data_IF_138312554825
#
_entry.id   IF_138312554825
#
_cell.length_a   1.000
_cell.length_b   1.000
_cell.length_c   1.000
_cell.angle_alpha   90.00
_cell.angle_beta   90.00
_cell.angle_gamma   90.00
#
_symmetry.space_group_name_H-M   'P 1'
#
loop_
_entity.id
_entity.type
_entity.pdbx_description
1 polymer ?
#
# COMPACT_ATOMS: atom_id res chain seq x y z
N UNK A 1 54.30 -11.94 57.69
CA UNK A 1 54.39 -13.37 56.63
C UNK A 1 52.41 -14.06 56.40
N UNK A 2 52.23 -14.22 57.44
CA UNK A 2 50.53 -14.44 57.56
C UNK A 2 49.63 -13.14 57.03
N UNK A 3 49.89 -11.88 56.73
CA UNK A 3 49.26 -10.92 55.99
C UNK A 3 49.32 -10.98 54.58
N UNK A 4 50.51 -11.35 53.99
CA UNK A 4 50.80 -11.16 52.74
C UNK A 4 49.76 -12.28 51.78
N UNK A 5 49.99 -13.91 52.37
CA UNK A 5 49.04 -15.09 52.14
C UNK A 5 47.35 -14.58 52.15
N UNK A 6 46.87 -13.88 52.67
CA UNK A 6 45.69 -13.61 52.77
C UNK A 6 45.57 -12.68 52.00
N UNK A 7 46.38 -11.44 51.16
CA UNK A 7 45.85 -10.68 50.22
C UNK A 7 46.28 -11.51 48.96
N UNK A 8 47.23 -12.42 48.75
CA UNK A 8 47.43 -13.46 47.63
C UNK A 8 46.11 -14.45 47.70
N UNK A 9 45.21 -15.17 48.58
CA UNK A 9 44.39 -15.78 48.67
C UNK A 9 43.33 -14.73 48.59
N UNK A 10 42.90 -13.55 48.83
CA UNK A 10 42.05 -12.47 48.31
C UNK A 10 42.57 -11.90 46.68
N UNK A 11 43.68 -12.20 46.00
CA UNK A 11 43.81 -11.90 45.04
C UNK A 11 43.73 -13.03 43.94
N UNK A 12 43.66 -13.90 44.11
CA UNK A 12 43.11 -15.61 43.51
C UNK A 12 42.02 -15.81 43.52
N UNK A 13 41.28 -14.54 44.35
CA UNK A 13 39.67 -14.86 44.20
C UNK A 13 39.78 -13.67 42.59
N UNK A 14 40.49 -13.37 41.88
CA UNK A 14 40.16 -13.06 40.73
C UNK A 14 38.77 -13.34 40.05
N UNK A 15 37.42 -12.88 39.96
CA UNK A 15 36.38 -13.20 39.78
C UNK A 15 36.14 -14.16 38.42
N UNK A 16 36.96 -15.36 38.77
CA UNK A 16 36.07 -16.10 37.28
C UNK A 16 34.65 -16.08 37.53
N UNK A 17 34.01 -15.04 36.88
CA UNK A 17 33.01 -15.11 36.69
C UNK A 17 31.84 -16.62 35.91
N UNK A 18 31.44 -17.64 36.77
CA UNK A 18 31.03 -18.81 36.19
C UNK A 18 30.45 -18.26 35.04
N UNK A 19 31.07 -18.75 33.82
CA UNK A 19 30.04 -18.18 32.77
C UNK A 19 28.81 -19.02 32.54
N UNK A 20 27.62 -17.96 32.00
CA UNK A 20 26.38 -18.46 32.36
C UNK A 20 26.65 -19.08 30.76
N UNK A 21 26.17 -20.45 31.12
CA UNK A 21 26.13 -21.28 29.83
C UNK A 21 24.71 -22.20 30.01
N UNK A 22 23.80 -22.34 28.86
CA UNK A 22 22.78 -22.82 29.18
C UNK A 22 23.16 -24.94 29.00
N UNK A 23 22.60 -25.35 29.99
CA UNK A 23 22.63 -26.51 30.27
C UNK A 23 23.12 -27.69 28.73
N UNK A 24 21.97 -27.32 27.70
CA UNK A 24 22.11 -28.01 26.85
C UNK A 24 23.19 -27.86 25.81
N UNK A 25 23.10 -26.67 26.01
CA UNK A 25 24.45 -25.67 25.07
C UNK A 25 26.12 -25.65 25.37
N UNK A 26 26.84 -25.17 24.20
CA UNK A 26 27.84 -25.04 24.20
C UNK A 26 28.54 -23.84 24.10
N UNK A 27 29.43 -23.24 25.28
CA UNK A 27 29.55 -21.31 25.42
C UNK A 27 31.36 -22.32 24.99
N UNK A 28 31.88 -20.93 23.90
CA UNK A 28 33.24 -20.99 23.58
C UNK A 28 33.52 -19.85 23.87
N UNK A 29 34.80 -19.21 24.40
CA UNK A 29 35.65 -18.33 24.32
C UNK A 29 36.74 -18.76 22.90
N UNK A 30 36.63 -17.96 22.33
CA UNK A 30 37.58 -17.29 21.61
C UNK A 30 37.46 -16.00 21.69
N UNK A 31 38.79 -15.87 22.66
CA UNK A 31 39.17 -14.30 23.24
C UNK A 31 39.53 -13.21 21.25
N UNK A 32 38.63 -12.14 22.02
CA UNK A 32 37.67 -11.50 22.83
C UNK A 32 36.29 -12.49 22.61
N UNK A 33 35.89 -13.10 21.97
CA UNK A 33 34.61 -13.38 21.87
C UNK A 33 34.10 -14.74 22.30
N UNK A 34 32.51 -14.07 22.81
CA UNK A 34 32.08 -14.98 23.61
C UNK A 34 30.70 -16.26 22.43
N UNK A 35 31.21 -17.11 22.10
CA UNK A 35 29.76 -18.01 21.30
C UNK A 35 29.01 -18.73 21.97
N UNK A 36 27.73 -18.45 21.78
CA UNK A 36 26.76 -19.54 22.43
C UNK A 36 26.08 -20.75 21.57
N UNK A 37 26.43 -21.94 21.53
CA UNK A 37 26.51 -22.93 20.43
C UNK A 37 24.83 -23.83 21.33
N UNK A 38 23.61 -23.29 20.93
CA UNK A 38 22.96 -24.47 20.70
C UNK A 38 22.17 -25.19 19.75
N UNK A 39 22.94 -25.25 18.39
CA UNK A 39 22.41 -26.28 17.35
C UNK A 39 22.27 -27.17 16.96
N UNK A 40 20.59 -27.84 17.31
CA UNK A 40 20.50 -29.72 16.89
C UNK A 40 20.45 -30.11 18.38
N UNK A 41 19.85 -28.93 19.43
CA UNK A 41 19.91 -29.40 20.78
C UNK A 41 18.20 -29.97 21.45
N UNK A 42 17.33 -29.88 20.51
CA UNK A 42 15.79 -30.48 20.25
C UNK A 42 15.19 -28.98 21.72
N UNK A 43 16.15 -28.17 21.28
CA UNK A 43 15.11 -26.78 21.78
C UNK A 43 13.90 -26.55 21.42
N UNK A 44 12.70 -26.73 22.45
CA UNK A 44 11.30 -26.12 22.23
C UNK A 44 10.84 -24.51 22.42
N UNK A 45 11.98 -23.77 22.96
CA UNK A 45 12.11 -22.59 23.32
C UNK A 45 13.92 -21.94 23.74
N UNK A 46 13.70 -20.55 23.71
CA UNK A 46 15.45 -20.04 23.34
C UNK A 46 15.76 -20.28 24.87
N UNK A 47 16.80 -20.47 25.26
CA UNK A 47 17.15 -20.51 26.47
C UNK A 47 16.74 -19.43 27.54
N UNK A 48 16.49 -19.08 28.95
CA UNK A 48 16.67 -17.62 29.34
C UNK A 48 17.77 -17.79 29.88
N UNK A 49 19.14 -18.58 29.85
CA UNK A 49 20.13 -18.25 30.80
C UNK A 49 21.71 -18.39 29.79
N UNK A 50 21.19 -17.39 29.03
CA UNK A 50 22.39 -17.24 27.76
C UNK A 50 22.90 -16.11 28.72
N UNK A 51 24.17 -15.86 28.29
CA UNK A 51 24.99 -14.81 28.89
C UNK A 51 25.17 -13.98 27.67
N UNK A 52 24.34 -12.38 28.47
CA UNK A 52 24.38 -10.99 27.67
C UNK A 52 25.34 -10.51 26.72
N UNK A 53 26.94 -11.19 27.23
CA UNK A 53 28.14 -10.52 26.55
C UNK A 53 28.29 -11.58 24.92
N UNK A 54 27.19 -12.48 24.83
CA UNK A 54 27.40 -12.99 23.97
C UNK A 54 27.53 -12.69 22.31
N UNK A 55 28.68 -12.97 21.66
CA UNK A 55 28.86 -12.03 20.34
C UNK A 55 27.94 -13.20 19.14
N UNK A 56 28.25 -14.31 19.24
CA UNK A 56 27.77 -15.32 18.19
C UNK A 56 26.96 -16.13 18.94
N UNK A 57 25.19 -16.27 18.31
CA UNK A 57 24.53 -17.48 18.91
C UNK A 57 23.71 -18.04 17.90
N UNK A 58 23.91 -19.35 18.48
CA UNK A 58 23.28 -20.21 16.95
C UNK A 58 22.43 -21.09 17.70
N UNK A 59 20.76 -21.02 17.45
CA UNK A 59 20.07 -21.37 17.86
C UNK A 59 19.54 -22.59 16.42
N UNK A 60 20.17 -22.39 15.66
CA UNK A 60 19.28 -23.06 14.28
C UNK A 60 19.31 -24.73 14.91
N UNK A 61 17.96 -25.35 13.96
CA UNK A 61 17.86 -26.81 14.22
C UNK A 61 17.65 -26.85 15.59
N UNK A 62 16.46 -26.25 15.88
CA UNK A 62 15.42 -26.53 17.11
C UNK A 62 14.25 -26.38 16.54
N UNK A 63 13.22 -26.78 17.49
CA UNK A 63 11.82 -26.95 17.48
C UNK A 63 11.19 -25.42 17.64
N UNK A 64 12.08 -24.35 18.06
CA UNK A 64 11.82 -22.94 18.84
C UNK A 64 10.14 -22.30 18.02
N UNK A 65 9.00 -22.37 18.73
CA UNK A 65 7.80 -21.76 17.67
C UNK A 65 7.76 -20.00 17.86
N UNK A 66 8.27 -19.47 19.06
CA UNK A 66 8.04 -18.00 18.94
C UNK A 66 9.48 -17.53 20.19
N UNK A 67 9.19 -16.28 19.16
CA UNK A 67 10.59 -14.97 19.55
C UNK A 67 9.80 -14.16 20.25
N UNK A 68 10.61 -14.30 21.79
CA UNK A 68 9.57 -12.95 22.49
C UNK A 68 10.94 -12.06 23.05
N UNK A 69 10.39 -11.11 23.60
CA UNK A 69 11.14 -9.62 23.97
C UNK A 69 12.33 -9.66 25.02
N UNK A 70 11.94 -10.44 25.79
CA UNK A 70 12.78 -10.95 26.88
C UNK A 70 14.36 -12.20 26.45
N UNK A 71 13.93 -13.09 25.30
CA UNK A 71 14.63 -13.93 25.04
C UNK A 71 16.16 -13.06 24.36
N UNK A 72 15.97 -12.27 23.77
CA UNK A 72 17.33 -11.49 23.55
C UNK A 72 17.40 -10.25 23.75
N UNK A 73 16.72 -9.30 24.95
CA UNK A 73 16.94 -8.46 25.98
C UNK A 73 18.03 -8.35 26.32
N UNK A 74 18.83 -6.96 26.05
CA UNK A 74 20.23 -6.51 26.37
C UNK A 74 21.61 -7.66 25.81
N UNK A 75 20.96 -8.29 24.76
CA UNK A 75 22.46 -8.34 24.34
C UNK A 75 22.81 -7.36 22.92
N UNK A 76 23.54 -6.50 23.55
CA UNK A 76 24.29 -5.60 23.22
C UNK A 76 25.61 -5.89 22.36
N UNK A 77 26.23 -6.94 22.61
CA UNK A 77 27.12 -7.47 21.80
C UNK A 77 27.01 -8.27 20.76
N UNK A 78 25.80 -8.62 20.78
CA UNK A 78 25.53 -9.71 19.88
C UNK A 78 25.66 -9.06 18.06
N UNK A 79 26.23 -10.16 17.22
CA UNK A 79 26.95 -9.56 15.80
C UNK A 79 26.14 -10.38 15.07
N UNK A 80 26.14 -12.04 15.17
CA UNK A 80 25.48 -13.36 14.71
C UNK A 80 24.56 -13.80 15.54
N UNK A 81 23.11 -14.13 14.74
CA UNK A 81 22.10 -14.69 15.25
C UNK A 81 21.50 -15.26 14.07
N UNK A 82 21.66 -16.65 14.63
CA UNK A 82 21.10 -17.83 13.93
C UNK A 82 19.92 -18.73 14.43
N UNK A 83 19.09 -18.78 13.57
CA UNK A 83 17.17 -18.97 14.33
C UNK A 83 17.39 -19.82 12.74
N UNK A 84 17.32 -20.43 12.35
CA UNK A 84 17.41 -21.22 11.02
C UNK A 84 16.96 -22.54 11.21
N UNK A 85 16.12 -22.93 10.53
CA UNK A 85 15.13 -24.36 10.71
C UNK A 85 14.71 -24.68 11.76
N UNK A 86 13.76 -23.94 12.40
CA UNK A 86 12.89 -23.85 13.58
C UNK A 86 11.28 -23.68 13.00
N UNK A 87 10.74 -23.77 13.73
CA UNK A 87 9.09 -23.77 13.94
C UNK A 87 8.52 -22.43 13.94
N UNK A 88 9.73 -21.20 13.64
CA UNK A 88 8.87 -19.88 14.21
C UNK A 88 7.78 -19.44 13.71
N UNK A 89 6.80 -19.15 14.30
CA UNK A 89 5.52 -18.60 13.24
C UNK A 89 5.27 -16.98 13.81
N UNK A 90 5.83 -16.79 15.13
CA UNK A 90 5.65 -15.47 15.72
C UNK A 90 6.80 -14.37 16.63
N UNK A 91 7.28 -13.72 16.03
CA UNK A 91 8.00 -12.53 16.46
C UNK A 91 7.33 -11.90 17.04
N UNK A 92 7.40 -11.50 18.77
CA UNK A 92 6.80 -10.29 19.24
C UNK A 92 8.17 -8.97 18.65
N UNK A 93 6.78 -7.98 18.80
CA UNK A 93 7.04 -6.59 19.12
C UNK A 93 8.94 -6.31 19.45
N UNK A 94 9.76 -5.34 18.96
CA UNK A 94 10.39 -5.26 19.62
C UNK A 94 11.64 -6.17 19.90
N UNK A 95 11.37 -7.38 19.48
CA UNK A 95 12.18 -8.61 19.93
C UNK A 95 13.79 -8.19 20.07
N UNK A 96 13.93 -7.41 18.64
CA UNK A 96 15.61 -7.37 18.69
C UNK A 96 15.91 -5.84 18.66
N UNK A 97 15.28 -5.42 19.30
CA UNK A 97 15.71 -3.73 19.02
C UNK A 97 16.80 -3.70 19.96
N UNK A 98 17.14 -4.44 21.09
CA UNK A 98 18.56 -4.36 21.68
C UNK A 98 19.79 -4.49 21.20
N UNK A 99 19.63 -5.36 19.80
CA UNK A 99 20.83 -5.75 19.65
C UNK A 99 21.57 -4.59 18.39
N UNK A 100 21.51 -3.90 18.87
CA UNK A 100 22.54 -2.44 17.95
C UNK A 100 23.76 -2.68 17.21
N UNK A 101 24.53 -3.86 17.16
CA UNK A 101 25.55 -4.57 16.91
C UNK A 101 25.83 -5.33 15.77
N UNK A 102 24.43 -5.83 15.60
CA UNK A 102 24.14 -6.73 14.80
C UNK A 102 24.18 -7.16 13.21
N UNK A 103 25.05 -7.83 12.85
CA UNK A 103 25.51 -7.90 11.65
C UNK A 103 24.61 -9.00 10.72
N UNK A 104 24.38 -9.76 11.08
CA UNK A 104 23.94 -11.10 10.38
C UNK A 104 22.55 -11.37 11.57
N UNK A 105 21.57 -12.11 10.86
CA UNK A 105 20.29 -12.40 11.02
C UNK A 105 19.37 -13.56 10.14
N UNK A 106 20.30 -14.48 10.44
CA UNK A 106 19.02 -15.93 9.71
C UNK A 106 17.80 -16.33 10.33
N UNK A 107 16.79 -16.38 9.65
CA UNK A 107 15.44 -16.31 9.94
C UNK A 107 14.80 -17.50 9.36
N UNK A 108 16.18 -18.48 8.42
CA UNK A 108 15.25 -19.06 6.99
C UNK A 108 14.89 -20.52 7.57
N UNK A 109 14.08 -20.64 6.60
CA UNK A 109 13.54 -22.28 6.77
C UNK A 109 12.54 -22.14 8.08
N UNK A 110 11.47 -21.09 8.50
CA UNK A 110 10.69 -20.95 9.68
C UNK A 110 9.30 -20.97 9.11
N UNK A 111 8.31 -20.67 9.96
CA UNK A 111 6.90 -20.70 9.71
C UNK A 111 6.20 -19.12 9.29
N UNK A 112 7.17 -18.45 9.76
CA UNK A 112 6.96 -17.08 9.62
C UNK A 112 5.94 -16.55 8.30
N UNK A 113 4.28 -15.56 8.51
CA UNK A 113 3.67 -15.24 7.96
C UNK A 113 3.32 -13.86 7.57
N UNK A 114 4.18 -13.00 8.64
CA UNK A 114 4.18 -11.48 8.00
C UNK A 114 5.23 -11.18 8.83
N UNK A 115 5.96 -9.59 8.60
CA UNK A 115 6.82 -8.85 8.76
C UNK A 115 5.83 -7.55 9.73
N UNK A 116 6.14 -6.96 10.97
CA UNK A 116 5.72 -6.18 11.08
C UNK A 116 7.06 -5.17 10.98
N UNK A 117 5.75 -3.58 11.14
CA UNK A 117 6.52 -2.98 10.99
C UNK A 117 7.69 -2.24 12.42
N UNK A 118 7.88 -3.07 12.96
CA UNK A 118 8.70 -3.03 14.56
C UNK A 118 9.37 -4.48 14.69
N UNK A 119 9.47 -5.39 13.71
CA UNK A 119 9.93 -6.44 13.85
C UNK A 119 11.64 -6.08 14.25
N UNK A 120 12.15 -5.50 13.29
CA UNK A 120 13.19 -5.00 12.93
C UNK A 120 14.24 -3.39 13.31
N UNK A 121 13.02 -2.84 13.68
CA UNK A 121 13.29 -1.78 14.23
C UNK A 121 14.94 -1.40 15.43
N UNK A 122 15.66 -0.56 14.90
CA UNK A 122 17.14 0.19 15.40
C UNK A 122 18.15 -1.08 14.96
N UNK A 123 17.49 -2.21 14.22
CA UNK A 123 19.03 -2.72 13.12
C UNK A 123 19.73 -1.98 11.74
N UNK A 124 20.22 -1.08 12.56
CA UNK A 124 20.93 0.32 11.35
C UNK A 124 22.60 -0.38 11.01
N UNK A 125 23.06 -1.88 11.58
CA UNK A 125 24.29 -2.31 11.59
C UNK A 125 23.74 -3.53 10.55
N UNK A 126 22.73 -3.68 10.19
CA UNK A 126 22.28 -5.30 9.63
C UNK A 126 22.95 -5.40 8.52
N UNK A 127 23.94 -6.52 8.03
CA UNK A 127 24.20 -6.26 6.75
C UNK A 127 23.93 -7.50 6.34
N UNK A 128 23.23 -8.97 6.59
CA UNK A 128 22.84 -9.76 6.16
C UNK A 128 21.41 -10.28 7.29
N UNK A 129 20.40 -10.09 6.01
CA UNK A 129 19.28 -10.54 6.72
C UNK A 129 18.75 -11.78 5.54
N UNK A 130 18.78 -13.04 6.53
CA UNK A 130 18.70 -14.55 5.50
C UNK A 130 17.06 -14.65 6.08
N UNK A 131 15.63 -14.52 5.51
CA UNK A 131 14.61 -14.66 5.39
C UNK A 131 14.13 -15.89 4.83
N UNK A 132 14.46 -16.62 4.07
CA UNK A 132 14.11 -17.30 2.56
C UNK A 132 13.32 -18.92 3.22
N UNK A 133 12.69 -19.81 2.37
CA UNK A 133 11.83 -20.82 3.20
C UNK A 133 11.07 -20.44 4.34
N UNK A 134 10.35 -19.38 4.16
CA UNK A 134 9.38 -18.91 5.32
C UNK A 134 7.70 -19.13 4.16
N UNK A 135 7.02 -18.70 5.12
CA UNK A 135 5.73 -18.72 4.13
C UNK A 135 5.20 -16.78 4.14
N UNK A 136 5.69 -15.92 4.03
CA UNK A 136 5.95 -14.78 4.06
C UNK A 136 4.71 -14.12 3.39
N UNK A 137 3.75 -13.51 3.46
CA UNK A 137 2.49 -13.32 2.45
C UNK A 137 2.95 -11.53 2.36
N UNK A 138 2.86 -10.86 3.47
CA UNK A 138 2.86 -9.27 3.40
C UNK A 138 4.19 -9.00 4.36
N UNK A 139 5.01 -8.26 4.01
CA UNK A 139 5.67 -7.40 4.56
C UNK A 139 5.17 -5.82 4.72
N UNK A 140 5.14 -5.10 5.79
CA UNK A 140 4.64 -3.77 6.23
C UNK A 140 5.64 -2.94 5.79
N UNK A 141 5.01 -1.87 5.15
CA UNK A 141 5.81 -0.47 4.27
C UNK A 141 7.40 -0.16 4.99
N UNK A 142 6.63 -0.22 6.27
CA UNK A 142 8.01 0.74 6.99
C UNK A 142 8.97 -0.79 7.97
N UNK A 143 8.47 -1.43 7.60
CA UNK A 143 9.88 -2.77 8.26
C UNK A 143 11.40 -2.78 7.84
N UNK A 144 11.37 -2.12 6.63
CA UNK A 144 12.93 -1.98 6.01
C UNK A 144 13.61 -0.91 6.32
N UNK A 145 12.71 0.19 7.14
CA UNK A 145 13.06 1.57 7.14
C UNK A 145 14.96 1.70 7.72
N UNK A 146 14.51 0.81 8.68
CA UNK A 146 16.18 1.24 9.30
C UNK A 146 17.35 0.33 8.98
N UNK A 147 16.89 -0.55 8.04
CA UNK A 147 17.97 -1.57 7.04
C UNK A 147 18.84 -1.05 6.20
N UNK A 148 19.32 -0.04 6.88
CA UNK A 148 20.02 1.21 5.45
C UNK A 148 21.41 0.93 5.11
N UNK A 149 22.07 -0.19 6.18
CA UNK A 149 23.21 -0.80 5.56
C UNK A 149 23.27 -2.02 5.03
N UNK A 150 22.18 -2.87 4.65
CA UNK A 150 22.36 -4.23 4.43
C UNK A 150 22.52 -4.41 2.87
N UNK A 151 23.51 -5.50 3.01
CA UNK A 151 24.30 -6.13 2.29
C UNK A 151 24.41 -7.31 1.22
N UNK A 152 23.08 -7.91 2.06
CA UNK A 152 21.89 -8.86 1.59
C UNK A 152 20.78 -9.47 2.08
N UNK A 153 20.16 -9.48 1.26
CA UNK A 153 18.21 -9.48 1.18
C UNK A 153 17.82 -11.01 0.85
N UNK A 154 17.79 -12.08 1.48
CA UNK A 154 17.08 -13.27 1.30
C UNK A 154 15.64 -13.30 1.40
N UNK A 155 14.84 -13.11 0.75
CA UNK A 155 13.43 -13.41 0.32
C UNK A 155 13.19 -14.48 -0.02
N UNK A 156 13.76 -14.96 -0.65
CA UNK A 156 13.75 -16.39 -1.59
C UNK A 156 12.58 -17.82 -1.07
N UNK A 157 11.72 -18.36 -1.37
CA UNK A 157 10.62 -19.34 -1.15
C UNK A 157 9.85 -18.67 -0.03
N UNK A 158 9.10 -17.65 -0.41
CA UNK A 158 7.88 -16.79 -0.22
C UNK A 158 6.39 -17.07 -0.39
N UNK A 159 5.66 -16.35 -0.23
CA UNK A 159 4.28 -16.17 -0.55
C UNK A 159 4.32 -14.17 -0.78
N UNK A 160 5.47 -13.81 -1.27
CA UNK A 160 5.19 -12.27 -1.37
C UNK A 160 4.70 -11.87 -2.75
N UNK A 161 3.24 -11.03 -2.77
CA UNK A 161 2.74 -10.29 -4.00
C UNK A 161 3.94 -9.24 -4.34
N UNK A 162 4.39 -8.29 -3.04
CA UNK A 162 4.90 -7.15 -3.15
C UNK A 162 5.46 -6.96 -2.02
N UNK A 163 6.75 -6.31 -2.22
CA UNK A 163 7.91 -5.52 -0.77
C UNK A 163 7.79 -4.60 -0.40
N UNK A 164 8.13 -3.76 0.54
CA UNK A 164 8.63 -2.42 0.74
C UNK A 164 9.85 -1.73 -0.46
N UNK A 165 9.33 -1.79 -1.70
CA UNK A 165 10.13 -1.16 -2.62
C UNK A 165 10.77 -0.09 -2.13
N UNK A 166 10.07 1.30 -1.99
CA UNK A 166 10.80 2.63 -1.04
C UNK A 166 12.10 2.52 -0.37
N UNK A 167 11.80 1.29 0.65
CA UNK A 167 13.19 0.84 1.73
C UNK A 167 13.95 0.64 0.91
N UNK A 168 13.85 -0.65 0.07
CA UNK A 168 15.17 -1.05 -0.66
C UNK A 168 15.98 -0.19 -1.87
N UNK A 169 15.02 0.64 -2.49
CA UNK A 169 15.62 1.43 -3.28
C UNK A 169 17.15 2.40 -2.29
N UNK A 170 16.09 2.66 -1.15
CA UNK A 170 17.61 3.52 0.07
C UNK A 170 18.96 2.35 0.43
N UNK A 171 18.61 1.10 0.00
CA UNK A 171 19.81 0.29 0.49
C UNK A 171 21.27 0.11 -0.27
N UNK A 172 21.98 1.48 -0.37
CA UNK A 172 22.74 1.83 -1.44
C UNK A 172 23.68 0.33 -1.31
N UNK A 173 23.93 -0.05 -0.06
CA UNK A 173 24.76 -0.88 0.43
C UNK A 173 24.76 -2.72 -0.30
N UNK A 174 22.92 -2.29 -0.80
CA UNK A 174 22.87 -4.13 -1.26
C UNK A 174 23.76 -4.83 -2.21
N UNK A 175 24.09 -6.06 -2.05
CA UNK A 175 25.24 -6.83 -3.14
C UNK A 175 24.31 -7.73 -3.89
N UNK A 176 23.19 -8.33 -3.08
CA UNK A 176 22.63 -9.46 -3.62
C UNK A 176 21.04 -9.40 -2.90
N UNK A 177 19.99 -9.34 -3.92
CA UNK A 177 18.86 -9.34 -3.49
C UNK A 177 18.43 -10.79 -4.33
N UNK A 178 17.81 -11.59 -3.06
CA UNK A 178 16.84 -12.66 -3.69
C UNK A 178 15.20 -12.81 -3.45
N UNK A 179 14.37 -12.53 -4.42
CA UNK A 179 13.05 -13.08 -4.52
C UNK A 179 12.78 -14.19 -4.84
N UNK A 180 13.66 -14.93 -5.47
CA UNK A 180 13.27 -15.85 -5.99
C UNK A 180 12.10 -17.14 -5.38
N UNK A 181 11.22 -17.62 -6.56
CA UNK A 181 9.98 -18.39 -5.74
C UNK A 181 9.22 -17.72 -4.67
N UNK A 182 8.37 -16.36 -5.30
CA UNK A 182 7.25 -15.99 -4.68
C UNK A 182 6.34 -15.54 -5.62
N UNK A 183 5.68 -14.41 -5.68
CA UNK A 183 4.31 -14.14 -6.09
C UNK A 183 4.38 -12.93 -6.92
N UNK A 184 5.60 -11.73 -6.62
CA UNK A 184 5.73 -10.76 -7.72
C UNK A 184 5.42 -10.79 -8.80
N UNK A 185 4.78 -9.63 -9.32
CA UNK A 185 3.63 -9.14 -10.61
C UNK A 185 4.34 -8.23 -10.95
N UNK A 186 5.13 -7.18 -10.33
CA UNK A 186 5.47 -6.33 -10.58
C UNK A 186 7.22 -5.59 -9.94
N UNK A 187 8.14 -4.89 -10.34
CA UNK A 187 8.77 -4.30 -9.57
C UNK A 187 8.77 -2.87 -10.19
N UNK A 188 9.05 -1.65 -9.60
CA UNK A 188 8.67 -0.36 -9.53
C UNK A 188 9.55 -0.04 -10.78
N UNK A 189 9.82 0.81 -11.66
CA UNK A 189 10.99 1.49 -12.22
C UNK A 189 11.82 2.62 -11.16
N UNK A 190 12.91 2.60 -11.35
CA UNK A 190 13.80 3.54 -10.94
C UNK A 190 14.18 2.77 -9.53
N UNK A 191 13.15 1.34 -8.89
CA UNK A 191 13.87 0.77 -8.02
C UNK A 191 15.50 0.31 -7.89
N UNK A 192 16.13 0.31 -8.70
CA UNK A 192 17.56 -0.33 -8.55
C UNK A 192 18.68 0.88 -9.31
N UNK A 193 18.13 2.43 -9.38
CA UNK A 193 18.87 2.99 -10.06
C UNK A 193 20.15 3.63 -9.13
N UNK A 194 19.87 3.27 -7.49
CA UNK A 194 20.76 3.69 -6.98
C UNK A 194 21.80 2.98 -6.20
N UNK A 195 21.23 1.41 -6.63
CA UNK A 195 21.98 0.34 -6.17
C UNK A 195 23.24 0.12 -6.96
N UNK A 196 24.29 0.93 -6.85
CA UNK A 196 25.16 0.70 -7.35
C UNK A 196 26.32 -0.19 -7.17
N UNK A 197 25.73 -0.75 -6.20
CA UNK A 197 26.81 -2.39 -5.59
C UNK A 197 26.07 -3.52 -5.82
N UNK A 198 24.51 -3.37 -6.23
CA UNK A 198 24.48 -4.56 -6.79
C UNK A 198 25.01 -5.27 -7.87
N UNK A 199 25.17 -6.55 -7.20
CA UNK A 199 25.80 -7.82 -7.97
C UNK A 199 24.88 -8.90 -8.63
N UNK A 200 24.18 -9.16 -7.80
CA UNK A 200 23.33 -10.18 -8.18
C UNK A 200 22.01 -9.83 -7.63
N UNK A 201 20.95 -10.34 -8.49
CA UNK A 201 19.30 -10.15 -8.30
C UNK A 201 18.65 -11.45 -8.85
N UNK A 202 18.14 -11.72 -8.25
CA UNK A 202 16.87 -13.34 -8.42
C UNK A 202 15.66 -13.06 -8.25
N UNK A 203 14.79 -13.08 -9.40
CA UNK A 203 13.74 -13.20 -9.44
C UNK A 203 12.77 -14.08 -10.24
N UNK A 204 13.29 -15.40 -10.21
CA UNK A 204 13.09 -16.79 -10.82
C UNK A 204 11.65 -16.98 -10.15
N UNK A 205 10.91 -17.77 -10.72
CA UNK A 205 9.75 -18.15 -10.65
C UNK A 205 9.02 -17.19 -9.74
N UNK A 206 8.57 -15.95 -10.36
CA UNK A 206 7.59 -15.16 -10.06
C UNK A 206 6.83 -15.23 -10.68
N UNK A 207 5.99 -14.14 -10.54
CA UNK A 207 4.42 -13.81 -11.36
C UNK A 207 4.39 -12.34 -12.28
N UNK A 208 5.99 -11.69 -12.35
CA UNK A 208 6.50 -10.81 -13.29
C UNK A 208 5.56 -11.25 -15.04
N UNK A 209 5.43 -10.11 -15.28
CA UNK A 209 5.16 -9.99 -17.05
C UNK A 209 5.93 -9.30 -17.24
N UNK A 210 6.93 -8.73 -16.84
CA UNK A 210 7.98 -7.23 -17.35
C UNK A 210 9.00 -7.21 -16.17
N UNK A 211 10.04 -6.65 -16.76
CA UNK A 211 11.07 -6.02 -15.91
C UNK A 211 11.45 -4.55 -16.64
N UNK A 212 11.45 -3.99 -15.53
CA UNK A 212 11.86 -2.25 -15.98
C UNK A 212 13.02 -2.34 -16.47
N UNK A 213 13.18 -1.14 -17.13
CA UNK A 213 14.20 -0.96 -18.11
C UNK A 213 14.99 -0.32 -16.88
N UNK A 214 16.97 -0.58 -16.26
CA UNK A 214 17.48 0.16 -15.68
C UNK A 214 18.82 -0.30 -16.21
N UNK A 215 20.03 0.85 -16.20
CA UNK A 215 21.39 0.43 -16.32
C UNK A 215 21.71 -0.25 -15.91
N UNK A 216 21.32 -0.77 -14.76
CA UNK A 216 21.98 -2.31 -13.91
C UNK A 216 22.03 -3.22 -14.69
N UNK A 217 21.00 -3.45 -15.52
CA UNK A 217 20.59 -4.48 -16.59
C UNK A 217 21.82 -4.66 -17.84
N UNK A 218 22.20 -3.58 -17.85
CA UNK A 218 23.74 -3.60 -19.32
C UNK A 218 24.65 -4.44 -18.73
N UNK A 219 25.00 -4.17 -17.57
CA UNK A 219 26.35 -4.77 -16.73
C UNK A 219 26.06 -6.49 -16.67
N UNK A 220 24.70 -6.78 -16.63
CA UNK A 220 24.53 -8.22 -17.16
C UNK A 220 25.03 -8.84 -18.59
N UNK A 221 25.25 -8.24 -19.41
CA UNK A 221 25.59 -8.80 -20.43
C UNK A 221 27.37 -9.37 -20.43
N UNK A 222 27.37 -10.31 -21.43
CA UNK A 222 29.05 -10.82 -21.76
C UNK A 222 29.44 -10.11 -23.00
N UNK A 223 30.61 -9.24 -22.30
CA UNK A 223 31.00 -8.16 -23.59
C UNK A 223 32.47 -9.32 -23.78
N UNK A 224 32.53 -9.83 -25.10
CA UNK A 224 33.46 -10.10 -25.87
C UNK A 224 33.94 -8.70 -26.78
N UNK A 225 35.23 -8.53 -26.44
CA UNK A 225 36.21 -7.43 -27.22
C UNK A 225 37.67 -8.37 -27.44
N UNK A 226 37.75 -8.76 -28.98
CA UNK A 226 38.57 -8.84 -29.14
C UNK A 226 39.72 -10.56 -28.69
N UNK A 227 38.84 -11.49 -28.41
CA UNK A 227 39.18 -12.56 -27.66
C UNK A 227 39.48 -12.93 -26.35
N UNK A 228 39.26 -11.61 -25.38
CA UNK A 228 38.99 -11.92 -24.25
C UNK A 228 37.61 -11.89 -24.13
N UNK A 229 36.88 -13.36 -23.36
CA UNK A 229 35.88 -13.12 -22.49
C UNK A 229 36.01 -12.52 -20.91
N UNK A 230 35.32 -11.13 -20.96
CA UNK A 230 35.09 -10.53 -19.38
C UNK A 230 34.40 -11.00 -19.05
N UNK A 231 34.13 -11.48 -17.78
CA UNK A 231 33.10 -12.69 -16.71
C UNK A 231 32.06 -11.18 -16.70
N UNK A 232 31.15 -11.27 -16.69
CA UNK A 232 29.30 -10.86 -15.93
C UNK A 232 29.77 -9.76 -14.84
N UNK A 233 29.86 -8.57 -14.87
CA UNK A 233 30.10 -8.15 -13.67
C UNK A 233 28.53 -7.91 -13.00
N UNK A 234 27.39 -8.47 -13.28
CA UNK A 234 25.95 -8.79 -12.77
C UNK A 234 25.36 -9.98 -13.08
N UNK A 235 24.79 -10.44 -11.96
CA UNK A 235 24.13 -12.23 -12.52
C UNK A 235 22.98 -11.57 -12.28
N UNK A 236 21.79 -11.47 -13.20
CA UNK A 236 20.13 -11.46 -13.30
C UNK A 236 19.99 -12.67 -13.44
N UNK A 237 18.97 -13.44 -13.13
CA UNK A 237 18.24 -14.30 -13.31
C UNK A 237 16.41 -14.21 -12.80
N UNK A 238 15.89 -14.25 -14.28
CA UNK A 238 14.58 -14.54 -14.18
C UNK A 238 13.45 -14.69 -14.91
N UNK A 239 14.45 -16.60 -15.34
CA UNK A 239 13.36 -17.64 -15.33
C UNK A 239 12.18 -18.04 -14.85
N UNK A 240 11.19 -18.98 -15.11
CA UNK A 240 9.72 -19.16 -14.23
C UNK A 240 8.94 -17.86 -14.26
N UNK A 241 8.76 -17.26 -14.56
CA UNK A 241 8.22 -15.81 -14.89
C UNK A 241 6.75 -16.08 -15.74
N UNK A 242 5.75 -15.45 -16.03
CA UNK A 242 4.76 -15.29 -17.15
C UNK A 242 5.22 -14.00 -18.23
N UNK A 243 6.10 -13.90 -18.61
CA UNK A 243 6.93 -13.06 -19.50
C UNK A 243 5.64 -12.44 -20.53
N UNK A 244 5.56 -11.07 -20.45
CA UNK A 244 4.45 -10.57 -21.73
C UNK A 244 5.42 -10.36 -22.36
N UNK A 245 5.75 -10.72 -24.01
CA UNK A 245 7.02 -10.63 -24.82
C UNK A 245 6.18 -9.52 -25.54
N UNK A 246 6.47 -8.07 -25.54
CA UNK A 246 6.03 -7.15 -26.23
C UNK A 246 7.19 -6.49 -26.79
N UNK A 247 6.60 -4.94 -27.01
CA UNK A 247 8.10 -4.16 -27.08
C UNK A 247 8.61 -3.59 -25.81
N UNK A 248 8.29 -3.93 -24.77
CA UNK A 248 8.58 -3.38 -23.26
C UNK A 248 9.32 -3.96 -23.22
N UNK A 249 10.12 -5.68 -23.54
CA UNK A 249 10.96 -6.29 -22.89
C UNK A 249 12.17 -6.77 -24.39
N UNK A 250 11.70 -5.78 -25.19
CA UNK A 250 12.92 -5.58 -26.29
C UNK A 250 14.35 -4.95 -25.68
N UNK A 251 14.26 -4.16 -24.89
CA UNK A 251 15.47 -3.78 -24.28
C UNK A 251 16.24 -5.01 -23.52
N UNK A 252 15.59 -6.06 -23.16
CA UNK A 252 16.22 -7.49 -22.19
C UNK A 252 16.60 -8.04 -23.37
N UNK A 253 15.33 -8.20 -24.15
CA UNK A 253 15.83 -9.13 -25.73
C UNK A 253 17.47 -8.75 -26.84
N UNK A 254 17.64 -7.66 -26.18
CA UNK A 254 18.52 -7.22 -26.61
C UNK A 254 20.37 -7.40 -25.84
N UNK A 255 19.71 -7.84 -24.85
CA UNK A 255 21.15 -8.51 -24.45
C UNK A 255 21.60 -9.74 -24.62
N UNK A 256 23.26 -9.69 -24.63
CA UNK A 256 23.89 -10.76 -24.84
C UNK A 256 24.23 -11.92 -23.50
N UNK A 257 23.28 -13.02 -23.32
CA UNK A 257 23.06 -13.51 -22.06
C UNK A 257 22.57 -15.08 -22.75
N UNK A 258 23.13 -15.67 -21.27
CA UNK A 258 23.00 -17.01 -21.79
C UNK A 258 21.75 -17.51 -21.45
N UNK A 259 20.72 -18.51 -22.04
CA UNK A 259 19.89 -19.09 -22.27
C UNK A 259 19.35 -20.02 -21.23
N UNK A 260 18.59 -19.31 -20.28
CA UNK A 260 18.29 -19.92 -18.98
C UNK A 260 16.92 -20.69 -18.96
N UNK A 261 16.16 -20.80 -20.33
CA UNK A 261 15.28 -21.29 -20.12
C UNK A 261 13.78 -20.26 -19.69
N UNK A 262 13.87 -18.85 -19.99
CA UNK A 262 12.80 -18.08 -19.82
C UNK A 262 11.76 -18.31 -20.78
N UNK A 263 10.69 -18.00 -21.26
CA UNK A 263 9.46 -18.53 -21.84
C UNK A 263 8.02 -17.43 -21.93
N UNK A 264 8.35 -16.96 -22.73
CA UNK A 264 6.87 -16.32 -23.06
C UNK A 264 5.62 -16.81 -22.77
N UNK A 265 4.56 -15.86 -22.02
CA UNK A 265 3.03 -16.39 -21.10
C UNK A 265 2.22 -15.82 -22.50
N UNK A 266 2.58 -14.64 -22.98
CA UNK A 266 2.04 -13.75 -23.45
C UNK A 266 2.65 -13.38 -24.56
N UNK A 267 2.18 -12.49 -25.80
CA UNK A 267 0.84 -12.29 -26.49
C UNK A 267 0.66 -14.04 -26.87
N UNK A 268 -0.47 -14.58 -26.94
CA UNK A 268 -0.74 -15.80 -27.67
C UNK A 268 -0.13 -16.50 -28.60
N UNK A 269 0.77 -15.39 -29.47
CA UNK A 269 1.48 -16.12 -30.69
C UNK A 269 2.83 -16.59 -30.40
N UNK A 270 2.87 -15.85 -29.15
CA UNK A 270 4.01 -16.19 -28.26
C UNK A 270 4.72 -17.24 -27.49
N UNK A 271 2.70 -17.23 -26.71
CA UNK A 271 2.67 -18.38 -25.69
C UNK A 271 3.74 -19.33 -25.65
N UNK A 272 4.25 -20.09 -25.40
CA UNK A 272 5.10 -21.04 -24.94
C UNK A 272 6.53 -21.23 -25.42
N UNK A 273 7.01 -20.14 -26.03
CA UNK A 273 8.40 -20.05 -26.90
C UNK A 273 9.12 -19.49 -25.89
N UNK A 274 10.74 -19.78 -25.81
CA UNK A 274 11.80 -19.69 -25.41
C UNK A 274 11.77 -18.43 -25.36
N UNK A 275 12.19 -17.17 -24.53
CA UNK A 275 12.47 -15.64 -24.97
C UNK A 275 13.72 -15.42 -25.59
N UNK A 276 14.53 -15.78 -25.48
CA UNK A 276 15.58 -15.74 -26.40
C UNK A 276 15.64 -16.26 -27.92
N UNK A 277 15.03 -17.42 -28.04
CA UNK A 277 14.74 -18.15 -29.37
C UNK A 277 14.03 -17.10 -30.18
N UNK A 278 13.00 -16.53 -29.46
CA UNK A 278 12.15 -15.56 -30.12
C UNK A 278 12.73 -13.90 -30.86
N UNK A 279 12.92 -13.58 -32.33
CA UNK A 279 13.62 -12.92 -32.80
C UNK A 279 13.15 -11.20 -32.65
N UNK A 280 14.03 -10.10 -32.61
CA UNK A 280 13.83 -8.77 -32.01
C UNK A 280 12.08 -8.58 -32.55
N UNK A 281 12.01 -8.61 -34.06
CA UNK A 281 11.34 -8.15 -34.87
C UNK A 281 9.54 -8.53 -34.15
N UNK A 282 9.91 -9.67 -33.38
CA UNK A 282 8.49 -10.10 -32.75
C UNK A 282 7.77 -9.71 -31.84
N UNK A 283 8.94 -8.87 -30.63
CA UNK A 283 8.59 -8.54 -29.77
C UNK A 283 7.78 -6.72 -30.34
N UNK A 284 6.48 -7.16 -30.17
CA UNK A 284 5.74 -5.73 -31.17
C UNK A 284 4.71 -5.30 -30.06
N UNK A 285 4.60 -3.85 -30.15
CA UNK A 285 3.20 -3.35 -29.15
C UNK A 285 2.50 -2.72 -29.83
N UNK A 286 1.37 -3.08 -29.85
CA UNK A 286 -0.40 -2.52 -30.10
C UNK A 286 -0.74 -1.44 -30.08
N UNK A 287 -0.85 -0.04 -30.73
CA UNK A 287 -0.91 1.51 -30.28
C UNK A 287 -2.54 1.78 -29.54
N UNK A 288 -3.13 2.08 -28.69
CA UNK A 288 -4.01 2.50 -28.39
C UNK A 288 -5.26 2.43 -29.32
N UNK A 289 -6.41 2.11 -29.32
CA UNK A 289 -7.50 2.30 -29.70
C UNK A 289 -8.21 2.56 -28.47
N UNK A 290 -9.08 3.62 -28.84
CA UNK A 290 -10.41 3.85 -27.96
C UNK A 290 -11.84 3.42 -28.31
N UNK A 291 -12.15 2.30 -27.63
CA UNK A 291 -13.08 1.35 -27.89
C UNK A 291 -14.64 1.62 -27.27
N UNK A 292 -14.88 2.76 -26.37
CA UNK A 292 -15.57 3.14 -25.84
C UNK A 292 -15.40 4.38 -24.99
N UNK A 293 -16.60 5.04 -25.24
CA UNK A 293 -16.57 6.97 -24.77
C UNK A 293 -17.92 6.99 -24.62
N UNK A 294 -17.92 8.52 -23.69
CA UNK A 294 -19.72 9.33 -23.44
C UNK A 294 -19.11 10.27 -25.05
N UNK A 295 -20.35 10.02 -25.35
CA UNK A 295 -21.15 10.89 -26.24
C UNK A 295 -20.99 12.65 -25.53
N UNK A 296 -21.86 13.37 -26.70
CA UNK A 296 -22.13 14.56 -26.64
C UNK A 296 -23.35 14.28 -24.86
N UNK A 297 -22.89 15.17 -23.69
CA UNK A 297 -23.58 14.81 -22.33
C UNK A 297 -24.45 16.17 -22.12
N UNK A 298 -25.43 16.23 -21.17
CA UNK A 298 -26.21 17.51 -20.92
C UNK A 298 -26.70 17.11 -19.57
N UNK A 299 -25.89 17.99 -18.78
CA UNK A 299 -26.62 17.91 -17.35
C UNK A 299 -26.37 19.00 -16.53
N UNK A 300 -28.08 18.65 -15.79
CA UNK A 300 -28.31 19.73 -14.84
C UNK A 300 -26.74 20.41 -13.87
N UNK A 301 -26.98 21.63 -13.37
CA UNK A 301 -25.79 22.26 -12.70
C UNK A 301 -26.36 21.36 -11.47
N UNK A 302 -25.06 21.28 -10.39
CA UNK A 302 -24.53 20.31 -9.39
C UNK A 302 -25.06 18.98 -8.97
N UNK A 303 -25.20 18.19 -10.56
CA UNK A 303 -25.66 16.94 -10.08
C UNK A 303 -24.09 16.72 -10.43
N UNK A 304 -24.10 14.71 -10.05
CA UNK A 304 -23.02 14.18 -10.63
C UNK A 304 -22.84 13.54 -11.94
N UNK A 305 -21.75 14.01 -12.85
CA UNK A 305 -21.61 13.48 -14.02
C UNK A 305 -20.59 12.79 -14.14
N UNK A 306 -20.66 11.30 -14.96
CA UNK A 306 -19.62 10.30 -15.18
C UNK A 306 -19.69 10.53 -16.91
N UNK A 307 -18.06 10.52 -17.13
CA UNK A 307 -17.61 10.40 -18.21
C UNK A 307 -16.55 9.05 -18.07
N UNK A 308 -16.73 8.90 -19.53
CA UNK A 308 -15.86 7.09 -19.59
C UNK A 308 -15.33 7.21 -20.69
N UNK A 309 -14.12 6.58 -20.44
CA UNK A 309 -13.36 6.40 -21.60
C UNK A 309 -12.61 5.02 -21.24
N UNK A 310 -12.88 4.09 -22.67
CA UNK A 310 -11.96 2.76 -22.59
C UNK A 310 -11.18 2.65 -24.07
N UNK A 311 -10.15 2.08 -23.54
CA UNK A 311 -9.19 1.78 -24.60
C UNK A 311 -8.51 0.46 -24.55
N UNK A 312 -8.42 -0.09 -25.71
CA UNK A 312 -7.53 -1.42 -25.64
C UNK A 312 -6.14 -1.20 -26.79
N UNK A 313 -4.72 -2.19 -25.98
CA UNK A 313 -3.73 -2.05 -26.62
C UNK A 313 -3.19 -2.75 -26.27
N UNK A 314 -1.96 -3.05 -26.53
CA UNK A 314 -0.77 -3.79 -26.16
C UNK A 314 0.66 -2.88 -25.84
N UNK A 315 0.85 -2.62 -24.54
CA UNK A 315 0.27 -2.90 -22.95
C UNK A 315 -1.04 -2.21 -23.32
N UNK A 316 -1.79 -2.58 -22.16
CA UNK A 316 -3.39 -1.73 -21.73
C UNK A 316 -2.88 -0.33 -21.19
N UNK A 317 -2.86 0.52 -22.11
CA UNK A 317 -2.88 1.88 -22.02
C UNK A 317 -3.40 2.61 -21.04
N UNK A 318 -2.58 3.49 -20.74
CA UNK A 318 -2.95 4.70 -19.34
C UNK A 318 -4.10 5.67 -20.34
N UNK A 319 -4.90 5.57 -19.13
CA UNK A 319 -5.93 6.91 -19.48
C UNK A 319 -5.71 8.28 -18.42
N UNK A 320 -5.52 9.25 -19.55
CA UNK A 320 -5.21 10.61 -18.83
C UNK A 320 -6.95 11.21 -19.14
N UNK A 321 -7.14 12.26 -18.75
CA UNK A 321 -8.10 13.24 -18.47
C UNK A 321 -7.53 15.14 -18.77
N UNK A 322 -8.36 15.81 -20.08
CA UNK A 322 -7.69 16.81 -19.99
C UNK A 322 -8.92 17.44 -20.38
N UNK A 323 -9.37 18.99 -19.04
CA UNK A 323 -10.38 19.46 -19.08
C UNK A 323 -10.64 20.71 -20.25
N UNK A 324 -11.53 21.29 -20.30
CA UNK A 324 -12.07 22.65 -21.26
C UNK A 324 -10.96 23.54 -21.13
N UNK A 325 -10.10 24.02 -20.24
CA UNK A 325 -9.12 24.98 -20.05
C UNK A 325 -7.62 24.35 -20.42
N UNK A 326 -7.48 23.21 -21.12
CA UNK A 326 -6.17 22.36 -21.49
C UNK A 326 -5.06 21.80 -20.25
N UNK A 327 -6.03 21.65 -18.85
CA UNK A 327 -5.53 21.35 -18.01
C UNK A 327 -5.51 19.51 -17.58
N UNK A 328 -4.76 18.91 -16.76
CA UNK A 328 -4.78 17.52 -16.10
C UNK A 328 -5.77 17.47 -15.48
N UNK A 329 -6.42 16.64 -15.37
CA UNK A 329 -7.27 16.18 -14.29
C UNK A 329 -6.86 15.51 -13.59
N UNK A 330 -6.97 15.53 -11.76
CA UNK A 330 -6.53 14.76 -11.02
C UNK A 330 -7.76 14.13 -10.20
N UNK A 331 -7.24 13.76 -9.15
CA UNK A 331 -7.87 13.25 -7.85
C UNK A 331 -7.82 14.66 -7.23
N UNK A 332 -9.41 15.15 -6.70
CA UNK A 332 -9.78 16.51 -6.09
C UNK A 332 -10.47 16.26 -4.86
N UNK A 333 -11.06 17.20 -4.66
CA UNK A 333 -12.43 17.19 -3.72
C UNK A 333 -14.13 17.27 -4.64
N UNK A 334 -13.46 17.73 -5.32
CA UNK A 334 -14.62 17.72 -6.73
C UNK A 334 -14.62 16.61 -8.08
N UNK A 335 -13.10 16.14 -8.30
CA UNK A 335 -13.07 15.00 -9.54
C UNK A 335 -12.31 13.77 -8.60
N UNK A 336 -12.51 12.73 -9.67
CA UNK A 336 -12.42 11.44 -9.37
C UNK A 336 -12.14 10.51 -11.02
N UNK A 337 -10.58 10.52 -10.36
CA UNK A 337 -10.34 9.63 -11.85
C UNK A 337 -9.88 8.73 -11.44
N UNK A 338 -10.59 6.89 -12.10
CA UNK A 338 -10.44 6.05 -11.98
C UNK A 338 -9.69 4.89 -12.79
N UNK A 339 -8.98 4.27 -12.39
CA UNK A 339 -7.78 3.41 -13.09
C UNK A 339 -8.69 2.21 -14.07
N UNK A 340 -9.80 2.32 -14.35
CA UNK A 340 -10.48 1.92 -15.66
C UNK A 340 -10.80 2.85 -16.47
N UNK A 341 -10.43 3.79 -16.36
CA UNK A 341 -10.37 5.31 -17.04
C UNK A 341 -11.91 6.50 -17.29
N UNK A 342 -12.44 5.74 -16.06
CA UNK A 342 -13.77 6.79 -15.73
C UNK A 342 -13.35 8.54 -14.91
N UNK A 343 -13.82 9.21 -15.41
CA UNK A 343 -13.79 10.55 -14.27
C UNK A 343 -15.64 10.49 -13.99
N UNK A 344 -15.61 11.05 -12.73
CA UNK A 344 -16.22 11.17 -12.26
C UNK A 344 -16.49 13.12 -11.72
N UNK A 345 -17.31 13.64 -12.27
CA UNK A 345 -17.06 14.95 -11.61
C UNK A 345 -18.87 14.85 -10.36
N UNK A 346 -18.35 14.96 -9.15
CA UNK A 346 -19.35 15.19 -7.91
C UNK A 346 -20.07 16.25 -7.96
N UNK A 347 -19.53 17.41 -8.29
CA UNK A 347 -20.81 18.39 -7.96
C UNK A 347 -20.41 19.04 -9.74
N UNK A 348 -21.00 19.56 -10.41
CA UNK A 348 -21.22 19.84 -11.76
C UNK A 348 -21.42 21.86 -11.32
N UNK A 349 -20.76 22.07 -12.55
CA UNK A 349 -20.83 23.39 -12.23
C UNK A 349 -21.09 24.35 -13.80
N UNK A 350 -21.13 25.70 -14.04
CA UNK A 350 -21.55 26.30 -15.15
C UNK A 350 -20.38 26.22 -16.18
N UNK A 351 -18.78 26.26 -15.18
CA UNK A 351 -17.73 26.54 -15.63
C UNK A 351 -16.86 25.24 -16.17
N UNK A 352 -17.98 24.03 -15.70
CA UNK A 352 -17.36 22.60 -16.17
C UNK A 352 -18.00 22.36 -17.85
N UNK A 353 -18.45 23.27 -18.58
CA UNK A 353 -18.86 23.32 -19.77
C UNK A 353 -18.06 23.13 -20.34
N UNK A 354 -17.84 22.32 -21.63
CA UNK A 354 -16.90 22.83 -23.06
C UNK A 354 -16.93 21.10 -23.33
N UNK A 355 -15.16 21.34 -23.59
CA UNK A 355 -15.20 19.73 -24.46
C UNK A 355 -13.70 19.39 -23.34
N UNK A 356 -14.10 17.85 -22.80
CA UNK A 356 -13.18 17.28 -22.43
C UNK A 356 -12.27 16.22 -23.07
N UNK A 357 -11.35 15.97 -23.01
CA UNK A 357 -10.20 15.04 -23.89
C UNK A 357 -9.64 14.06 -22.92
N UNK A 358 -9.96 12.77 -23.64
CA UNK A 358 -9.66 11.21 -22.83
C UNK A 358 -8.64 11.20 -23.81
N UNK A 359 -7.47 11.03 -23.20
CA UNK A 359 -5.99 10.03 -23.91
C UNK A 359 -5.58 9.31 -23.12
N UNK A 360 -5.70 8.28 -24.25
CA UNK A 360 -5.39 7.15 -24.08
C UNK A 360 -3.65 6.88 -24.94
N UNK A 361 -2.55 6.28 -23.50
CA UNK A 361 -1.41 6.27 -23.99
C UNK A 361 -0.92 4.97 -23.47
N UNK A 362 0.39 4.39 -24.70
CA UNK A 362 1.14 3.54 -23.97
C UNK A 362 2.54 3.31 -25.12
N UNK A 363 3.66 2.51 -24.97
CA UNK A 363 4.55 2.59 -25.41
C UNK A 363 4.61 2.80 -27.04
N UNK A 364 3.36 1.96 -27.82
CA UNK A 364 3.29 2.43 -29.00
C UNK A 364 2.78 3.59 -29.66
N UNK A 365 2.03 4.09 -28.84
CA UNK A 365 1.53 5.60 -29.43
C UNK A 365 0.28 5.89 -27.98
N UNK A 366 -0.24 7.21 -28.97
CA UNK A 366 -1.25 7.68 -28.21
C UNK A 366 -2.26 8.03 -29.45
N UNK A 367 -3.98 7.94 -28.40
CA UNK A 367 -4.58 8.35 -29.09
C UNK A 367 -5.58 8.68 -28.22
N UNK A 368 -6.40 10.13 -28.54
CA UNK A 368 -7.39 10.39 -27.89
C UNK A 368 -8.56 10.75 -28.51
N UNK A 369 -9.71 11.29 -27.24
CA UNK A 369 -11.33 11.68 -27.73
C UNK A 369 -12.18 12.35 -27.14
N UNK A 370 -12.70 13.14 -27.72
CA UNK A 370 -13.62 14.76 -27.13
C UNK A 370 -14.47 14.58 -26.74
N UNK A 371 -15.41 14.66 -25.86
CA UNK A 371 -16.58 14.51 -25.04
C UNK A 371 -16.93 15.84 -24.91
N UNK A 372 -18.04 16.53 -25.62
CA UNK A 372 -19.05 17.89 -25.05
C UNK A 372 -19.59 17.35 -23.93
N UNK A 373 -19.41 18.40 -22.68
CA UNK A 373 -20.30 18.48 -21.92
C UNK A 373 -20.70 19.95 -21.69
N UNK A 374 -22.15 20.07 -21.39
CA UNK A 374 -23.17 21.08 -21.36
C UNK A 374 -23.66 20.83 -20.41
N UNK A 375 -23.50 21.74 -19.03
CA UNK A 375 -24.08 21.89 -17.99
C UNK A 375 -25.21 23.18 -17.72
N UNK A 376 -26.46 22.64 -17.97
CA UNK A 376 -27.56 23.33 -17.90
C UNK A 376 -28.15 24.11 -16.54
N UNK A 377 -28.23 25.24 -16.45
CA UNK A 377 -28.32 25.85 -15.08
C UNK A 377 -30.01 26.27 -15.13
N UNK A 378 -30.53 25.82 -14.23
CA UNK A 378 -32.07 25.90 -14.38
C UNK A 378 -32.41 27.57 -13.78
N UNK A 379 -33.69 27.65 -14.69
CA UNK A 379 -34.13 29.02 -14.70
C UNK A 379 -34.18 29.32 -13.13
N UNK A 380 -34.21 30.64 -12.73
CA UNK A 380 -34.53 31.06 -11.31
C UNK A 380 -35.82 31.77 -11.78
N UNK A 381 -36.95 31.01 -11.44
CA UNK A 381 -38.35 32.67 -11.87
C UNK A 381 -38.26 33.74 -10.71
N UNK A 382 -38.53 34.71 -11.56
CA UNK A 382 -37.89 35.57 -10.88
C UNK A 382 -39.16 35.94 -10.65
N UNK A 383 -40.50 36.12 -9.84
CA UNK A 383 -41.68 36.70 -10.06
C UNK A 383 -41.95 37.95 -9.56
N UNK A 384 -41.74 38.64 -11.09
CA UNK A 384 -41.83 39.94 -11.53
C UNK A 384 -43.67 40.32 -12.07
N UNK A 385 -44.14 40.08 -11.38
CA UNK A 385 -45.40 40.59 -11.50
C UNK A 385 -46.03 41.69 -11.85
N UNK A 386 -45.88 42.38 -13.03
CA UNK A 386 -46.79 43.56 -13.48
C UNK A 386 -48.18 43.08 -13.97
N UNK A 387 -49.11 43.33 -13.50
CA UNK A 387 -50.41 43.48 -13.62
C UNK A 387 -51.19 42.95 -15.30
N UNK A 388 -51.57 41.49 -14.90
CA UNK A 388 -53.46 41.25 -16.12
C UNK A 388 -53.89 40.72 -14.57
N UNK A 389 -54.95 41.33 -13.86
CA UNK A 389 -56.11 41.36 -13.82
C UNK A 389 -57.46 40.66 -14.22
N UNK A 390 -57.52 39.63 -14.14
CA UNK A 390 -58.51 38.84 -13.18
C UNK A 390 -58.86 37.13 -13.49
N UNK A 391 -59.47 36.72 -12.53
CA UNK A 391 -60.05 36.71 -10.93
C UNK A 391 -59.56 35.31 -10.29
N UNK A 392 -59.07 35.10 -9.34
CA UNK A 392 -58.52 34.06 -8.65
C UNK A 392 -59.57 33.74 -7.73
N UNK A 393 -59.14 32.18 -7.25
CA UNK A 393 -60.05 31.48 -6.07
C UNK A 393 -59.10 31.42 -5.05
N UNK A 394 -58.80 32.76 -4.05
CA UNK A 394 -58.50 32.76 -2.64
C UNK A 394 -57.57 32.52 -2.60
N UNK A 395 -56.23 33.61 -2.11
CA UNK A 395 -55.10 33.22 -1.52
C UNK A 395 -55.81 32.83 0.28
N UNK A 396 -55.17 32.39 0.84
CA UNK A 396 -55.28 31.95 2.75
C UNK A 396 -53.86 32.24 3.17
N UNK A 397 -53.31 33.12 3.22
CA UNK A 397 -52.18 33.79 4.58
C UNK A 397 -52.86 32.75 5.67
N UNK A 398 -52.14 32.01 6.28
CA UNK A 398 -52.33 32.14 8.39
C UNK A 398 -50.76 32.22 8.55
N UNK A 399 -51.08 33.10 9.58
CA UNK A 399 -49.50 33.03 10.85
C UNK A 399 -50.06 32.14 11.84
N UNK A 400 -49.45 31.78 12.66
CA UNK A 400 -49.81 30.76 14.07
C UNK A 400 -48.98 31.33 15.14
N UNK A 401 -50.15 31.75 16.01
CA UNK A 401 -49.54 32.26 17.22
C UNK A 401 -50.25 31.14 18.54
N UNK A 402 -49.66 30.92 19.52
CA UNK A 402 -49.82 29.91 20.57
C UNK A 402 -50.95 30.22 21.76
N UNK A 403 -52.28 29.58 22.16
CA UNK A 403 -51.97 29.42 23.68
C UNK A 403 -53.77 28.71 23.47
N UNK A 404 -54.32 27.73 24.50
CA UNK A 404 -53.03 27.32 26.05
C UNK A 404 -53.56 26.28 26.57
N UNK A 405 -52.93 26.21 28.07
CA UNK A 405 -53.87 25.40 29.04
C UNK A 405 -54.37 26.28 29.63
N UNK A 406 -55.75 26.15 30.21
CA UNK A 406 -56.44 26.99 31.60
C UNK A 406 -55.95 26.98 33.24
N UNK A 407 -55.80 28.05 33.50
CA UNK A 407 -56.67 27.94 34.85
C UNK A 407 -57.04 30.12 34.64
N UNK A 408 -58.09 30.43 35.48
CA UNK A 408 -58.79 31.41 36.08
C UNK A 408 -58.81 32.74 34.93
N UNK A 409 -60.37 33.02 35.84
CA UNK A 409 -60.91 33.96 35.75
C UNK A 409 -60.89 35.06 34.52
N UNK A 410 -62.26 35.76 34.59
CA UNK A 410 -62.60 36.71 33.54
C UNK A 410 -62.20 38.18 33.57
N UNK A 411 -61.95 38.67 32.40
CA UNK A 411 -62.27 39.98 31.91
C UNK A 411 -62.36 40.12 30.54
N UNK A 412 -63.61 41.09 30.00
CA UNK A 412 -63.70 41.29 28.47
C UNK A 412 -62.36 42.02 28.12
N UNK A 413 -62.41 41.70 26.61
CA UNK A 413 -61.27 41.94 25.39
C UNK A 413 -61.40 41.57 24.49
N UNK A 414 -61.69 42.11 23.08
CA UNK A 414 -61.51 42.06 21.32
C UNK A 414 -60.52 41.27 20.64
N UNK A 415 -60.77 41.30 19.77
CA UNK A 415 -59.74 41.52 18.40
C UNK A 415 -59.93 39.63 17.69
N UNK A 416 -59.99 39.65 16.81
CA UNK A 416 -59.89 38.53 15.65
C UNK A 416 -58.49 37.17 15.49
N UNK A 417 -59.33 36.28 14.84
CA UNK A 417 -59.02 35.51 13.63
C UNK A 417 -57.81 34.43 13.90
N UNK A 418 -57.64 33.70 13.59
CA UNK A 418 -56.52 32.40 12.46
C UNK A 418 -56.89 30.82 12.17
N UNK A 419 -56.79 30.47 11.57
CA UNK A 419 -57.23 29.01 10.51
C UNK A 419 -56.56 28.20 10.85
N UNK A 420 -56.70 27.02 10.37
CA UNK A 420 -56.08 25.51 10.82
C UNK A 420 -54.74 25.08 10.47
N UNK A 421 -54.40 24.33 11.12
CA UNK A 421 -52.79 23.84 11.01
C UNK A 421 -52.35 22.59 10.22
N UNK A 422 -51.93 21.98 9.38
CA UNK A 422 -51.54 21.01 8.19
C UNK A 422 -50.17 20.00 8.72
N UNK A 423 -49.61 20.41 10.14
CA UNK A 423 -48.37 19.73 10.57
C UNK A 423 -48.86 19.58 12.17
N UNK A 424 -48.90 17.79 12.11
CA UNK A 424 -48.91 17.62 13.63
C UNK A 424 -47.75 16.67 14.21
N UNK A 425 -47.29 17.69 15.23
CA UNK A 425 -46.72 17.55 16.46
C UNK A 425 -47.23 15.58 17.42
N UNK A 426 -46.58 14.78 17.10
CA UNK A 426 -47.10 13.51 17.45
C UNK A 426 -46.72 13.38 19.07
N UNK A 427 -45.66 13.86 19.19
CA UNK A 427 -44.26 13.29 20.30
C UNK A 427 -43.32 14.17 20.28
N UNK A 428 -42.71 14.89 21.83
CA UNK A 428 -41.85 15.80 21.81
C UNK A 428 -41.21 15.54 23.07
N UNK A 429 -39.92 15.65 23.31
CA UNK A 429 -39.09 15.81 24.27
C UNK A 429 -38.39 17.30 24.11
N UNK A 430 -37.51 17.54 24.82
CA UNK A 430 -36.56 18.79 24.96
C UNK A 430 -35.84 18.25 24.07
N UNK A 431 -35.64 17.18 23.50
CA UNK A 431 -34.11 17.08 22.16
C UNK A 431 -34.51 16.49 20.52
N UNK A 432 -35.79 16.10 21.10
CA UNK A 432 -36.08 15.05 19.84
C UNK A 432 -37.90 15.40 19.31
N UNK A 433 -38.13 15.55 18.27
CA UNK A 433 -39.96 15.65 18.04
C UNK A 433 -40.29 15.19 16.71
N UNK A 434 -41.08 14.22 16.93
CA UNK A 434 -41.84 13.13 15.84
C UNK A 434 -42.89 13.98 15.29
N UNK A 435 -42.98 14.28 13.89
CA UNK A 435 -43.77 15.58 13.00
C UNK A 435 -44.24 14.29 12.19
N UNK A 436 -45.63 14.57 12.29
CA UNK A 436 -46.45 13.43 11.40
C UNK A 436 -47.25 14.78 10.34
N UNK A 437 -46.94 14.09 9.06
CA UNK A 437 -47.54 14.39 7.75
C UNK A 437 -49.40 14.23 7.62
N UNK A 438 -50.61 14.88 7.68
CA UNK A 438 -51.73 14.20 7.48
C UNK A 438 -51.66 14.38 5.78
N UNK A 439 -51.26 13.86 5.11
CA UNK A 439 -51.77 14.06 3.54
C UNK A 439 -53.15 13.00 3.04
N UNK A 440 -54.22 14.02 2.74
CA UNK A 440 -54.94 13.37 2.80
C UNK A 440 -55.24 13.02 1.53
N UNK A 441 -54.39 13.20 -0.03
CA UNK A 441 -54.15 12.61 -1.14
C UNK A 441 -53.03 11.81 -1.44
N UNK A 442 -52.73 10.84 -2.10
CA UNK A 442 -51.33 9.94 -2.21
C UNK A 442 -51.22 10.93 -3.22
N UNK A 443 -50.02 11.45 -3.73
CA UNK A 443 -48.71 12.15 -4.39
C UNK A 443 -47.80 11.61 -4.49
N UNK A 444 -47.31 10.79 -6.06
CA UNK A 444 -46.35 10.13 -6.37
C UNK A 444 -45.40 11.82 -6.43
N UNK A 445 -44.09 11.69 -5.72
CA UNK A 445 -43.46 12.22 -6.43
C UNK A 445 -42.63 13.48 -5.30
N UNK A 446 -42.84 13.31 -4.09
CA UNK A 446 -42.40 14.20 -2.98
C UNK A 446 -41.23 13.41 -2.31
N UNK A 447 -39.77 14.07 -2.86
CA UNK A 447 -38.65 13.39 -2.36
C UNK A 447 -37.57 14.87 -1.57
N UNK A 448 -38.11 15.84 -1.18
CA UNK A 448 -37.80 16.21 -0.21
C UNK A 448 -38.20 17.28 0.75
N UNK A 449 -38.36 17.70 2.24
CA UNK A 449 -38.63 18.16 2.99
C UNK A 449 -38.20 19.14 3.65
N UNK A 450 -37.87 20.85 3.54
CA UNK A 450 -37.34 21.66 4.50
C UNK A 450 -37.75 21.79 5.66
N UNK A 451 -37.09 21.51 6.84
CA UNK A 451 -37.44 22.05 8.22
C UNK A 451 -36.66 23.12 8.63
N UNK A 452 -37.20 24.20 8.85
CA UNK A 452 -36.23 25.40 9.36
C UNK A 452 -36.69 25.25 10.96
N UNK A 453 -35.77 25.32 10.94
CA UNK A 453 -35.25 25.21 12.98
C UNK A 453 -34.41 26.73 13.65
N UNK A 454 -35.51 27.75 14.34
CA UNK A 454 -34.57 28.99 14.31
C UNK A 454 -33.88 28.76 15.97
N UNK A 455 -32.30 27.84 16.07
CA UNK A 455 -31.84 28.37 17.08
C UNK A 455 -31.03 29.37 17.49
N UNK A 456 -30.34 29.72 18.86
CA UNK A 456 -29.60 30.75 18.79
C UNK A 456 -28.42 30.35 18.89
N UNK A 457 -28.14 29.30 19.16
CA UNK A 457 -26.72 28.54 18.98
C UNK A 457 -26.22 27.29 18.51
N UNK A 458 -25.02 26.97 17.94
CA UNK A 458 -24.50 26.13 16.80
C UNK A 458 -25.35 25.00 16.73
N UNK A 459 -26.53 24.35 16.92
CA UNK A 459 -26.68 23.04 16.63
C UNK A 459 -26.76 22.48 15.58
N UNK A 460 -25.82 21.52 15.79
CA UNK A 460 -26.44 20.38 14.33
C UNK A 460 -27.51 19.56 14.41
N UNK A 461 -28.51 19.62 13.23
CA UNK A 461 -29.46 18.76 13.03
C UNK A 461 -29.24 17.10 12.44
N UNK A 462 -29.82 16.21 13.40
CA UNK A 462 -29.43 15.27 13.06
C UNK A 462 -30.74 14.09 11.90
N UNK A 463 -31.11 13.99 11.04
CA UNK A 463 -31.86 13.32 10.72
C UNK A 463 -32.15 12.05 11.10
N UNK A 464 -32.82 10.86 11.29
CA UNK A 464 -32.71 9.22 11.53
C UNK A 464 -34.21 9.30 10.54
#
# INVERSE_FOLDING_TARGET
>A
MERLLLCVMLAVAMAVRAQICPKRCVCQILSPNLATLCAKKGLLFIPPNIDRHTVELRLADNFITTVKRKDFANMTRLVDLTLSRNTISFITSHAFADMENLRALHLNSNRLTRIANDTFNGMSKLHHLILNNNQLVVIHQEAFNDLLALEELDLSYNNLDSIPWEAIQRMISLHTLSLDHNMLDYIPEGTFSLLQKLNRLDVTSNKLQKLPPDPLFQRAQVLATSGIMTATSFALSFGGNPLHCNCELLWLRRLNREDDLETCASPQQLSGRYFWSVPEEEFLCEPPLITRYSHEMRVLEGQRVTLRCKARGDPEPAIHWISPEGKLVSNSSRTLVYNNGTLDILISTVKDTGSFTCISSNPAGENHQTIELIIIKLPHISNNTNNIQEPDPGSSDISTSTRGGANGSNVTGDVKGGVDKRVVTAEATSSTALIKFNFQRNIPGIRMFQIQYNGSQDDSLVYR
#
